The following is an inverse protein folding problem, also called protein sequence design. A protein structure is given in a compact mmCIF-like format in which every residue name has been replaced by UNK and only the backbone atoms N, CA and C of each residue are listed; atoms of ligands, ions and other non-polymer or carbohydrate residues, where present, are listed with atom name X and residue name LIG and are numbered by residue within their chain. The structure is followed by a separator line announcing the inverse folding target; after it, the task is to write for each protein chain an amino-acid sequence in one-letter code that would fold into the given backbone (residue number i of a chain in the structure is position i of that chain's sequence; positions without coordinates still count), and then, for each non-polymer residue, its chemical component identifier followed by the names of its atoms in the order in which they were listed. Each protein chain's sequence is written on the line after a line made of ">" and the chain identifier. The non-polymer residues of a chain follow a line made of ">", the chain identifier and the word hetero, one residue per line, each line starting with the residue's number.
data_IF_787884528683
#
_entry.id   IF_787884528683
#
_cell.length_a   1.000
_cell.length_b   1.000
_cell.length_c   1.000
_cell.angle_alpha   90.00
_cell.angle_beta   90.00
_cell.angle_gamma   90.00
#
_symmetry.space_group_name_H-M   'P 1'
#
loop_
_entity.id
_entity.type
_entity.pdbx_description
1 polymer ?
#
# COMPACT_ATOMS: atom_id res chain seq x y z
N UNK A 1 20.75 -19.26 -23.66
CA UNK A 1 20.84 -18.32 -23.19
C UNK A 1 21.65 -18.88 -22.10
N UNK A 2 23.09 -18.69 -21.45
CA UNK A 2 23.28 -18.89 -20.35
C UNK A 2 22.53 -18.62 -19.40
N UNK A 3 22.45 -19.21 -18.32
CA UNK A 3 22.54 -18.61 -17.07
C UNK A 3 23.59 -17.84 -16.16
N UNK A 4 23.87 -17.24 -16.54
CA UNK A 4 24.59 -16.37 -15.41
C UNK A 4 23.95 -16.49 -13.70
N UNK A 5 24.19 -17.41 -13.12
CA UNK A 5 24.05 -16.82 -11.86
C UNK A 5 24.60 -15.44 -11.37
N UNK A 6 23.10 -14.84 -10.91
CA UNK A 6 23.64 -13.53 -10.27
C UNK A 6 24.23 -13.41 -8.92
N UNK A 7 24.62 -12.95 -8.69
CA UNK A 7 25.01 -12.42 -7.77
C UNK A 7 24.41 -11.88 -6.76
N UNK A 8 22.90 -12.48 -6.14
CA UNK A 8 22.28 -11.31 -5.09
C UNK A 8 22.38 -10.74 -4.57
N UNK A 9 23.70 -10.80 -3.59
CA UNK A 9 24.06 -10.22 -3.04
C UNK A 9 24.51 -8.87 -3.21
N UNK A 10 25.21 -8.66 -4.78
CA UNK A 10 25.23 -7.60 -4.99
C UNK A 10 24.02 -6.87 -5.53
N UNK A 11 23.08 -7.35 -5.75
CA UNK A 11 21.96 -6.79 -6.48
C UNK A 11 20.99 -5.52 -5.19
N UNK A 12 21.61 -6.52 -4.33
CA UNK A 12 20.49 -5.84 -2.78
C UNK A 12 21.28 -4.46 -2.15
N UNK A 13 23.10 -4.76 -2.15
CA UNK A 13 24.07 -3.75 -1.71
C UNK A 13 23.99 -2.49 -3.08
N UNK A 14 23.18 -2.99 -4.33
CA UNK A 14 23.65 -2.24 -5.44
C UNK A 14 22.51 -0.49 -5.10
N UNK A 15 23.29 0.19 -5.62
CA UNK A 15 22.48 1.58 -6.20
C UNK A 15 21.89 1.99 -6.73
N UNK A 16 20.59 2.12 -7.58
CA UNK A 16 19.80 2.09 -8.73
C UNK A 16 19.63 3.55 -9.09
N UNK A 17 19.99 3.93 -10.21
CA UNK A 17 19.75 5.75 -10.31
C UNK A 17 18.17 5.71 -10.61
N UNK A 18 17.65 5.70 -9.67
CA UNK A 18 16.03 6.34 -9.56
C UNK A 18 15.62 4.83 -10.31
N UNK A 19 13.80 4.75 -10.64
CA UNK A 19 13.18 3.73 -11.49
C UNK A 19 13.42 3.41 -12.04
N UNK A 20 14.28 4.23 -13.23
CA UNK A 20 14.42 3.81 -14.42
C UNK A 20 15.75 2.97 -14.50
N UNK A 21 16.73 3.37 -13.55
CA UNK A 21 17.72 2.45 -13.43
C UNK A 21 17.28 0.98 -12.84
N UNK A 22 16.63 0.98 -13.18
CA UNK A 22 16.05 -0.88 -12.16
C UNK A 22 15.80 -1.69 -13.26
N UNK A 23 15.60 -0.74 -14.84
CA UNK A 23 16.26 -1.47 -16.02
C UNK A 23 17.23 -2.45 -16.27
N UNK A 24 18.04 -2.71 -15.33
CA UNK A 24 19.66 -3.09 -15.37
C UNK A 24 19.04 -4.54 -14.27
N UNK A 25 18.10 -4.59 -13.71
CA UNK A 25 17.75 -5.98 -12.87
C UNK A 25 17.38 -6.90 -14.53
N UNK A 26 17.54 -8.15 -14.33
CA UNK A 26 17.13 -8.92 -15.26
C UNK A 26 15.21 -9.35 -15.56
N UNK A 27 14.43 -8.94 -14.97
CA UNK A 27 13.08 -8.47 -14.52
C UNK A 27 12.64 -7.53 -15.42
N UNK A 28 12.98 -6.28 -15.65
CA UNK A 28 12.55 -5.49 -16.56
C UNK A 28 13.15 -5.18 -17.87
N UNK A 29 12.23 -5.48 -18.58
CA UNK A 29 13.02 -3.65 -20.00
C UNK A 29 11.89 -2.43 -19.86
N UNK A 30 12.56 -1.43 -20.39
CA UNK A 30 12.02 0.24 -20.60
C UNK A 30 11.47 0.25 -21.89
N UNK A 31 10.16 0.76 -21.46
CA UNK A 31 9.35 0.82 -23.05
C UNK A 31 9.99 2.22 -23.46
N UNK A 32 9.42 2.68 -24.71
CA UNK A 32 9.34 4.04 -25.32
C UNK A 32 9.14 5.28 -24.35
N UNK A 33 8.34 5.27 -23.26
CA UNK A 33 7.43 6.18 -22.74
C UNK A 33 8.16 6.09 -21.21
N UNK A 34 9.37 5.15 -20.67
CA UNK A 34 10.04 5.27 -20.08
C UNK A 34 9.45 4.48 -18.69
N UNK A 35 8.60 3.87 -19.04
CA UNK A 35 7.89 2.76 -17.90
C UNK A 35 8.83 1.40 -17.90
N UNK A 36 8.38 0.58 -17.19
CA UNK A 36 9.13 -0.46 -17.00
C UNK A 36 8.17 -1.44 -17.70
N UNK A 37 8.63 -2.62 -18.54
CA UNK A 37 7.59 -3.86 -17.87
C UNK A 37 8.08 -4.70 -17.81
N UNK A 38 7.65 -6.21 -17.25
CA UNK A 38 8.17 -6.83 -16.25
C UNK A 38 8.85 -8.26 -17.78
N UNK A 39 9.59 -9.09 -17.33
CA UNK A 39 10.04 -9.90 -18.40
C UNK A 39 9.94 -11.24 -17.84
N UNK A 40 9.70 -11.72 -16.70
CA UNK A 40 9.59 -12.76 -15.96
C UNK A 40 8.64 -13.66 -15.98
N UNK A 41 8.64 -14.78 -16.72
CA UNK A 41 8.29 -15.94 -17.13
C UNK A 41 7.05 -16.36 -15.88
N UNK A 42 5.97 -17.19 -16.13
CA UNK A 42 4.97 -17.36 -14.98
C UNK A 42 4.47 -16.44 -13.97
N UNK A 43 4.83 -15.12 -14.03
CA UNK A 43 4.16 -13.99 -13.04
C UNK A 43 2.89 -13.41 -14.07
N UNK A 44 1.97 -14.53 -14.50
CA UNK A 44 0.43 -13.88 -15.10
C UNK A 44 -0.44 -13.19 -13.73
N UNK A 45 -1.49 -12.30 -13.87
CA UNK A 45 -2.81 -12.26 -12.84
C UNK A 45 -2.23 -11.76 -11.04
N UNK A 46 -1.05 -10.94 -11.63
CA UNK A 46 -0.53 -10.32 -10.03
C UNK A 46 -1.61 -9.63 -9.34
N UNK A 47 -1.77 -9.69 -8.08
CA UNK A 47 -2.64 -8.02 -7.40
C UNK A 47 -1.99 -7.41 -6.28
N UNK A 48 -2.02 -6.31 -6.68
CA UNK A 48 -1.71 -5.12 -5.86
C UNK A 48 -2.29 -5.16 -4.65
N UNK A 49 -2.18 -5.37 -3.73
CA UNK A 49 -2.52 -5.14 -2.03
C UNK A 49 -3.00 -4.10 -1.82
N UNK A 50 -2.44 -3.19 -2.13
CA UNK A 50 -2.00 -1.79 -1.27
C UNK A 50 -1.87 -0.57 -2.39
N UNK A 51 -3.19 0.20 -2.76
CA UNK A 51 -2.63 0.89 -3.91
C UNK A 51 -4.15 2.52 -3.57
N UNK A 52 -3.30 3.56 -3.89
CA UNK A 52 -4.51 4.96 -3.61
C UNK A 52 -4.62 5.33 -5.10
N UNK A 53 -5.54 6.22 -5.30
CA UNK A 53 -5.56 7.23 -5.86
C UNK A 53 -5.77 8.59 -5.42
N UNK A 54 -5.93 9.74 -6.19
CA UNK A 54 -5.19 10.61 -5.41
C UNK A 54 -5.89 11.16 -4.38
N UNK A 55 -4.93 11.01 -3.17
CA UNK A 55 -5.27 11.75 -1.93
C UNK A 55 -5.67 12.97 -2.02
N UNK A 56 -7.27 13.72 -1.85
CA UNK A 56 -7.70 14.74 -1.23
C UNK A 56 -7.79 14.88 -0.17
N UNK A 57 -7.34 16.22 0.73
CA UNK A 57 -7.68 16.15 1.88
C UNK A 57 -8.67 17.79 2.20
N UNK A 58 -9.27 17.86 2.94
CA UNK A 58 -10.82 18.80 2.42
C UNK A 58 -11.98 18.27 1.50
N UNK A 59 -12.25 19.39 1.67
CA UNK A 59 -13.29 20.07 0.31
C UNK A 59 -12.61 20.58 -1.22
N UNK A 60 -11.45 20.02 -0.93
CA UNK A 60 -10.62 20.98 -2.07
C UNK A 60 -11.05 20.50 -3.56
N UNK A 61 -10.09 21.04 -4.54
CA UNK A 61 -10.17 20.49 -6.09
C UNK A 61 -10.21 19.27 -6.61
N UNK A 62 -11.46 18.04 -6.44
CA UNK A 62 -10.98 17.06 -6.74
C UNK A 62 -10.48 16.65 -8.22
N UNK A 63 -9.37 15.75 -8.55
CA UNK A 63 -8.88 15.25 -9.95
C UNK A 63 -9.41 14.54 -10.53
N UNK A 64 -9.53 15.20 -11.94
CA UNK A 64 -10.77 13.97 -12.70
C UNK A 64 -9.99 12.74 -12.71
N UNK A 65 -10.38 11.53 -12.09
CA UNK A 65 -10.27 10.39 -12.10
C UNK A 65 -9.91 9.34 -12.96
N UNK A 66 -10.81 9.95 -14.01
CA UNK A 66 -11.26 8.90 -15.43
C UNK A 66 -9.88 9.67 -16.62
N UNK A 67 -9.07 10.58 -16.38
CA UNK A 67 -8.12 11.30 -17.23
C UNK A 67 -6.77 10.78 -17.05
N UNK A 68 -6.10 10.24 -18.17
CA UNK A 68 -5.31 9.73 -18.62
C UNK A 68 -4.28 10.85 -18.53
N UNK A 69 -3.13 11.07 -17.98
CA UNK A 69 -1.84 11.69 -18.22
C UNK A 69 -0.58 11.11 -18.31
N UNK A 70 -0.03 11.78 -19.45
CA UNK A 70 1.57 11.57 -20.01
C UNK A 70 2.36 10.51 -18.97
N UNK A 71 2.47 11.09 -17.53
CA UNK A 71 3.33 10.84 -16.39
C UNK A 71 2.72 10.49 -15.03
N UNK A 72 2.76 9.55 -14.77
CA UNK A 72 2.64 9.73 -13.19
C UNK A 72 3.93 10.40 -12.77
N UNK A 73 3.54 11.55 -11.86
CA UNK A 73 3.98 12.24 -10.74
C UNK A 73 4.03 11.33 -9.44
N UNK A 74 5.10 10.69 -9.12
CA UNK A 74 4.94 9.50 -7.52
C UNK A 74 5.22 10.78 -6.40
N UNK A 75 5.03 10.44 -5.69
CA UNK A 75 6.02 11.21 -4.23
C UNK A 75 7.60 11.06 -4.04
N UNK A 76 7.96 9.97 -4.06
CA UNK A 76 9.47 9.33 -4.38
C UNK A 76 9.97 9.57 -6.04
N UNK A 77 10.45 11.03 -6.33
CA UNK A 77 10.64 11.21 -7.39
C UNK A 77 11.35 9.84 -8.03
N UNK A 78 11.12 10.18 -9.49
CA UNK A 78 11.60 8.79 -10.58
C UNK A 78 12.82 8.78 -10.51
N UNK A 79 13.86 9.60 -9.99
CA UNK A 79 15.44 9.95 -10.16
C UNK A 79 15.49 9.85 -8.50
N UNK A 80 15.01 9.71 -8.02
CA UNK A 80 15.81 9.33 -6.31
C UNK A 80 16.22 8.53 -5.76
N UNK A 81 17.57 7.47 -5.68
CA UNK A 81 18.40 7.05 -5.73
C UNK A 81 17.66 5.64 -4.92
N UNK A 82 17.57 4.76 -5.40
CA UNK A 82 16.63 3.15 -4.64
C UNK A 82 18.11 2.36 -4.38
N UNK A 83 17.95 1.96 -2.78
CA UNK A 83 18.35 1.25 -2.17
C UNK A 83 17.55 -0.07 -1.94
N UNK A 84 17.76 -1.03 -2.23
CA UNK A 84 17.20 -2.40 -1.75
C UNK A 84 17.02 -2.86 -0.28
N UNK A 85 18.32 -2.52 0.09
CA UNK A 85 18.22 -3.03 1.42
C UNK A 85 17.56 -1.98 2.46
N UNK A 86 17.55 -0.86 1.70
CA UNK A 86 16.13 0.23 3.05
C UNK A 86 14.82 0.74 2.83
N UNK A 87 14.00 0.20 3.72
CA UNK A 87 12.85 0.77 3.95
C UNK A 87 12.07 1.53 2.95
N UNK A 88 11.34 1.64 2.00
CA UNK A 88 11.12 2.33 0.66
C UNK A 88 11.67 3.95 1.14
N UNK A 89 10.79 4.32 2.29
CA UNK A 89 10.46 5.51 2.60
C UNK A 89 11.95 6.49 3.29
N UNK A 90 12.69 5.71 3.26
CA UNK A 90 14.14 5.61 3.73
C UNK A 90 14.84 6.37 2.25
N UNK A 91 14.75 6.38 1.07
CA UNK A 91 15.18 6.30 0.13
C UNK A 91 14.33 7.99 0.14
N UNK A 92 13.36 8.31 0.06
CA UNK A 92 13.00 9.49 0.48
C UNK A 92 14.01 10.78 0.62
N UNK A 93 14.26 11.88 -0.41
CA UNK A 93 14.99 12.83 -0.34
C UNK A 93 14.38 13.94 0.73
N UNK A 94 14.90 15.05 0.71
CA UNK A 94 14.50 15.92 1.48
C UNK A 94 13.24 17.16 0.39
N UNK A 95 13.78 16.93 -0.56
CA UNK A 95 13.27 17.58 -1.31
C UNK A 95 11.89 16.55 -2.13
N UNK A 96 12.07 14.89 -2.11
CA UNK A 96 10.82 14.28 -1.97
C UNK A 96 9.40 14.84 -0.64
N UNK A 97 10.02 14.73 0.46
CA UNK A 97 9.46 14.74 1.44
C UNK A 97 8.47 16.81 1.51
N UNK A 98 9.39 17.60 0.93
CA UNK A 98 8.78 18.46 0.49
C UNK A 98 8.01 18.22 -0.53
N UNK A 99 7.93 17.94 -1.31
CA UNK A 99 7.12 17.95 -2.83
C UNK A 99 5.82 17.07 -2.16
N UNK A 100 6.19 15.77 -1.31
CA UNK A 100 4.87 15.34 -0.87
C UNK A 100 4.18 16.31 0.59
N UNK A 101 5.16 17.30 1.02
CA UNK A 101 3.96 17.95 1.75
C UNK A 101 3.28 19.08 1.03
N UNK A 102 3.87 19.92 0.04
CA UNK A 102 3.52 21.15 -1.04
C UNK A 102 2.43 20.48 -1.88
N UNK A 103 2.26 18.92 -1.55
CA UNK A 103 0.97 18.31 -3.16
C UNK A 103 -0.24 18.19 -1.57
N UNK A 104 -0.18 17.68 -0.57
CA UNK A 104 -1.32 18.19 0.04
C UNK A 104 -1.32 19.65 0.62
N UNK A 105 -1.12 20.18 0.82
CA UNK A 105 -1.42 21.85 0.87
C UNK A 105 -1.77 22.85 -0.54
N UNK A 106 -0.95 21.66 -1.67
CA UNK A 106 -1.83 22.66 -2.86
C UNK A 106 -3.21 22.19 -3.24
N UNK A 107 -3.74 21.04 -2.83
CA UNK A 107 -4.77 20.44 -3.14
C UNK A 107 -5.55 20.90 -2.82
N UNK A 108 -5.61 22.50 -1.61
CA UNK A 108 -6.55 23.16 -1.52
C UNK A 108 -6.47 24.33 -2.50
N UNK A 109 -5.73 24.53 -3.07
CA UNK A 109 -5.67 25.53 -4.28
C UNK A 109 -7.11 25.18 -5.26
N UNK A 110 -7.29 26.41 -5.90
CA UNK A 110 -8.25 26.11 -7.26
C UNK A 110 -7.57 25.03 -8.53
N UNK A 111 -6.12 24.94 -8.77
CA UNK A 111 -5.46 24.40 -9.29
C UNK A 111 -5.38 22.82 -9.12
N UNK A 112 -5.32 22.43 -8.02
CA UNK A 112 -5.29 21.50 -7.57
C UNK A 112 -3.55 21.11 -7.35
N UNK A 113 -3.51 20.17 -6.65
CA UNK A 113 -1.99 19.28 -6.82
C UNK A 113 -1.53 18.94 -8.15
N UNK A 114 -0.24 19.10 -8.61
CA UNK A 114 0.19 18.43 -10.02
C UNK A 114 0.47 16.86 -9.91
N UNK A 115 0.62 16.89 -8.20
CA UNK A 115 1.31 15.12 -8.08
C UNK A 115 -0.40 14.61 -8.32
N UNK A 116 -1.23 15.09 -7.27
CA UNK A 116 -2.37 14.26 -6.90
C UNK A 116 -3.29 14.58 -8.49
N UNK A 117 -3.23 15.27 -9.35
CA UNK A 117 -3.85 15.34 -10.63
C UNK A 117 -3.29 14.24 -11.18
N UNK A 118 -2.55 13.32 -11.09
CA UNK A 118 -1.74 12.32 -11.86
C UNK A 118 -1.94 11.15 -11.45
N UNK A 119 -2.52 11.11 -10.44
CA UNK A 119 -3.10 9.65 -9.25
C UNK A 119 -4.11 9.12 -9.86
N UNK A 120 -4.29 8.59 -10.82
CA UNK A 120 -5.77 8.12 -11.93
C UNK A 120 -6.25 6.62 -12.33
N UNK A 121 -6.73 7.02 -12.54
CA UNK A 121 -6.93 4.95 -12.97
C UNK A 121 -6.72 4.87 -13.75
N UNK A 122 -6.57 5.44 -15.38
CA UNK A 122 -5.68 5.02 -16.56
C UNK A 122 -4.01 5.20 -16.08
N UNK A 123 -3.47 6.02 -15.18
CA UNK A 123 -2.47 5.66 -14.66
C UNK A 123 -1.90 4.77 -14.02
N UNK A 124 -3.14 4.32 -13.17
CA UNK A 124 -2.46 3.40 -12.24
C UNK A 124 -2.37 1.92 -13.11
N UNK A 125 -3.54 1.91 -14.10
CA UNK A 125 -3.76 0.53 -14.99
C UNK A 125 -2.82 0.15 -16.11
N UNK A 126 -1.96 1.33 -16.75
CA UNK A 126 -0.96 1.20 -17.42
C UNK A 126 0.23 0.78 -16.98
N UNK A 127 0.21 1.15 -15.51
CA UNK A 127 1.68 0.05 -14.87
C UNK A 127 1.00 -1.21 -14.09
N UNK A 128 -0.07 -1.51 -14.00
CA UNK A 128 -0.62 -2.79 -13.99
C UNK A 128 -0.45 -3.69 -15.12
N UNK A 129 -0.74 -2.81 -16.33
CA UNK A 129 -0.66 -4.11 -17.43
C UNK A 129 0.93 -4.34 -18.50
N UNK A 130 1.24 -3.13 -17.86
CA UNK A 130 2.99 -3.68 -17.80
C UNK A 130 3.15 -4.55 -17.39
N UNK A 131 3.07 -4.53 -15.88
CA UNK A 131 3.66 -5.61 -14.48
C UNK A 131 2.76 -6.70 -14.74
N UNK A 132 1.98 -7.20 -15.47
CA UNK A 132 1.08 -8.29 -15.19
C UNK A 132 0.38 -8.38 -14.21
N UNK A 133 -0.41 -6.95 -13.68
CA UNK A 133 -1.15 -7.15 -12.79
C UNK A 133 -2.65 -7.30 -12.61
N UNK A 134 -3.38 -7.95 -12.50
CA UNK A 134 -5.06 -7.92 -12.79
C UNK A 134 -5.92 -7.17 -12.01
N UNK A 135 -5.54 -7.36 -10.70
CA UNK A 135 -6.56 -6.14 -9.96
C UNK A 135 -5.39 -5.81 -8.55
N UNK A 136 -5.72 -4.41 -8.48
CA UNK A 136 -5.43 -3.65 -7.53
C UNK A 136 -6.64 -3.22 -6.17
N UNK A 137 -5.99 -3.88 -4.74
CA UNK A 137 -6.88 -3.39 -3.95
C UNK A 137 -6.61 -1.39 -3.61
N UNK A 138 -7.66 -1.28 -3.46
CA UNK A 138 -7.90 0.77 -3.71
C UNK A 138 -7.97 0.87 -2.51
N UNK A 139 -7.45 2.23 -1.69
CA UNK A 139 -7.26 1.97 -0.35
C UNK A 139 -7.70 3.37 -0.46
N UNK A 140 -8.93 3.96 -0.14
CA UNK A 140 -8.99 5.78 0.42
C UNK A 140 -9.05 5.78 1.63
N UNK A 141 -7.81 6.90 2.05
CA UNK A 141 -7.83 7.43 3.18
C UNK A 141 -8.70 8.70 3.69
N UNK A 142 -9.59 7.97 5.15
CA UNK A 142 -10.32 9.08 5.92
C UNK A 142 -9.40 9.77 6.64
N UNK A 143 -9.33 11.11 6.82
CA UNK A 143 -9.05 12.07 8.05
C UNK A 143 -9.51 12.39 9.24
N UNK A 144 -11.04 12.14 8.91
CA UNK A 144 -11.62 11.99 10.24
C UNK A 144 -12.12 13.60 10.36
N UNK A 145 -11.91 14.30 8.88
CA UNK A 145 -12.52 16.02 9.49
C UNK A 145 -14.22 15.52 9.50
N UNK A 146 -15.13 16.84 10.17
CA UNK A 146 -16.30 16.70 9.79
C UNK A 146 -17.07 17.51 8.48
N UNK A 147 -16.17 17.60 7.66
CA UNK A 147 -16.23 17.77 5.89
C UNK A 147 -15.24 17.41 4.98
N UNK A 148 -15.74 17.21 4.26
CA UNK A 148 -14.96 16.46 2.58
C UNK A 148 -13.95 15.20 3.05
N UNK A 149 -14.61 14.23 3.68
CA UNK A 149 -13.93 13.26 3.96
C UNK A 149 -14.62 11.76 3.01
N UNK A 150 -15.39 12.12 1.97
CA UNK A 150 -16.27 11.26 1.27
C UNK A 150 -15.13 10.60 -0.04
N UNK A 151 -14.04 10.56 0.42
CA UNK A 151 -13.02 9.79 -0.62
C UNK A 151 -13.49 8.50 -1.19
N UNK A 152 -13.81 7.38 -0.35
CA UNK A 152 -14.51 6.30 -0.95
C UNK A 152 -15.83 6.56 -1.38
N UNK A 153 -16.74 7.48 -1.41
CA UNK A 153 -17.57 7.31 -2.23
C UNK A 153 -17.36 8.26 -3.89
N UNK A 154 -16.41 8.92 -3.25
CA UNK A 154 -15.35 9.85 -4.81
C UNK A 154 -14.76 8.69 -5.62
N UNK A 155 -14.06 8.00 -5.00
CA UNK A 155 -13.75 6.41 -5.17
C UNK A 155 -14.47 5.71 -6.30
N UNK A 156 -15.38 5.33 -5.46
CA UNK A 156 -16.29 4.32 -5.80
C UNK A 156 -17.45 4.79 -7.52
N UNK A 157 -17.52 6.08 -7.38
CA UNK A 157 -18.34 6.83 -8.34
C UNK A 157 -16.94 7.03 -9.65
N UNK A 158 -15.90 7.31 -9.70
CA UNK A 158 -15.02 7.14 -10.88
C UNK A 158 -14.50 5.52 -11.29
N UNK A 159 -14.68 4.89 -9.95
CA UNK A 159 -14.35 2.99 -10.38
C UNK A 159 -15.44 2.51 -11.52
N UNK A 160 -16.80 2.92 -10.88
CA UNK A 160 -17.96 3.05 -11.76
C UNK A 160 -17.85 3.56 -12.99
N UNK A 161 -18.10 4.80 -13.46
CA UNK A 161 -18.00 5.46 -14.88
C UNK A 161 -16.64 4.85 -15.16
N UNK A 162 -15.74 4.47 -15.30
CA UNK A 162 -14.40 4.38 -15.87
C UNK A 162 -14.71 2.49 -16.86
N UNK A 163 -15.58 1.97 -16.29
CA UNK A 163 -15.48 0.67 -17.10
C UNK A 163 -15.09 -0.55 -16.54
N UNK A 164 -14.18 -0.01 -15.54
CA UNK A 164 -13.00 -1.09 -15.11
C UNK A 164 -13.15 -1.13 -13.69
N UNK A 165 -14.06 -1.96 -13.00
CA UNK A 165 -14.32 -1.88 -12.46
C UNK A 165 -14.03 -3.93 -11.38
N UNK A 166 -13.78 -4.68 -12.36
CA UNK A 166 -13.57 -5.74 -12.33
C UNK A 166 -12.21 -5.30 -12.50
N UNK A 167 -11.01 -4.33 -12.58
CA UNK A 167 -9.99 -4.22 -11.93
C UNK A 167 -9.41 -3.93 -10.96
N UNK A 168 -10.48 -3.79 -10.09
CA UNK A 168 -10.41 -2.50 -8.77
C UNK A 168 -11.27 -4.12 -7.40
N UNK A 169 -10.62 -3.87 -6.13
CA UNK A 169 -11.16 -4.33 -4.99
C UNK A 169 -11.02 -3.28 -3.93
N UNK A 170 -12.00 -3.08 -3.74
CA UNK A 170 -12.59 -1.47 -3.66
C UNK A 170 -13.01 -1.74 -1.43
N UNK A 171 -11.98 -1.00 -0.73
CA UNK A 171 -12.21 -1.04 0.43
C UNK A 171 -12.55 0.53 0.68
N UNK A 172 -12.98 0.73 1.81
CA UNK A 172 -13.64 2.24 2.12
C UNK A 172 -12.85 2.45 3.52
N UNK A 173 -12.80 3.76 3.96
CA UNK A 173 -12.17 4.48 4.94
C UNK A 173 -13.43 5.06 6.25
N UNK A 174 -12.69 4.71 7.27
CA UNK A 174 -13.76 5.46 8.29
C UNK A 174 -12.63 5.41 9.17
N UNK A 175 -12.77 6.73 10.22
CA UNK A 175 -12.46 7.44 11.36
C UNK A 175 -12.78 6.01 12.62
N UNK A 176 -12.14 5.35 13.13
CA UNK A 176 -12.69 4.57 14.12
C UNK A 176 -13.52 4.83 15.04
N UNK A 177 -12.89 6.37 15.60
CA UNK A 177 -13.42 6.64 16.73
C UNK A 177 -14.35 7.86 16.91
N UNK A 178 -14.93 8.28 15.75
CA UNK A 178 -16.05 9.14 15.71
C UNK A 178 -17.73 8.47 15.57
N UNK A 179 -18.35 9.00 16.44
CA UNK A 179 -19.21 8.04 16.98
C UNK A 179 -20.63 7.90 15.85
N UNK A 180 -20.66 7.93 14.14
CA UNK A 180 -21.31 7.52 13.52
C UNK A 180 -20.17 6.28 12.86
N UNK A 181 -19.49 5.85 13.26
CA UNK A 181 -18.15 5.32 12.88
C UNK A 181 -18.78 3.75 12.27
N UNK A 182 -19.51 2.88 13.37
CA UNK A 182 -20.84 1.67 13.32
C UNK A 182 -21.57 1.75 11.91
N UNK A 183 -22.09 3.00 11.99
CA UNK A 183 -23.67 3.71 10.87
C UNK A 183 -22.26 3.53 9.62
N UNK A 184 -21.48 4.38 9.26
CA UNK A 184 -20.46 4.48 7.82
C UNK A 184 -20.20 3.35 7.38
N UNK A 185 -19.52 2.45 8.73
CA UNK A 185 -18.58 0.62 8.26
C UNK A 185 -20.70 0.43 7.35
N UNK A 186 -21.15 0.34 8.77
CA UNK A 186 -22.55 0.05 7.48
C UNK A 186 -23.01 -0.06 6.37
N UNK A 187 -23.00 1.16 6.41
CA UNK A 187 -23.74 1.88 4.75
C UNK A 187 -22.49 1.63 3.68
N UNK A 188 -21.20 1.37 4.05
CA UNK A 188 -20.40 1.00 3.13
C UNK A 188 -20.26 -0.27 2.75
N UNK A 189 -20.62 -1.30 3.35
CA UNK A 189 -20.65 -2.25 3.31
C UNK A 189 -22.23 -2.67 2.23
N UNK A 190 -23.27 -2.03 2.25
CA UNK A 190 -24.18 -2.37 1.68
C UNK A 190 -23.80 -1.51 0.21
N UNK A 191 -23.02 -1.11 0.22
CA UNK A 191 -21.76 -0.18 -1.25
C UNK A 191 -21.26 -1.29 -1.65
N UNK A 192 -20.75 -2.45 -1.52
CA UNK A 192 -20.10 -3.44 -2.07
C UNK A 192 -18.72 -3.12 -1.73
N UNK A 193 -18.29 -2.29 -1.10
CA UNK A 193 -16.80 -2.41 0.00
C UNK A 193 -16.30 -4.04 0.41
N UNK A 194 -15.29 -4.31 0.06
CA UNK A 194 -14.72 -5.33 0.46
C UNK A 194 -13.88 -5.06 2.05
N UNK A 195 -13.29 -4.34 2.41
CA UNK A 195 -12.33 -4.11 3.52
C UNK A 195 -12.95 -2.19 3.68
N UNK A 196 -12.24 -2.45 5.11
CA UNK A 196 -11.86 -0.64 5.62
C UNK A 196 -10.13 -0.72 5.93
N UNK A 197 -10.00 0.37 5.32
CA UNK A 197 -8.45 1.60 5.27
C UNK A 197 -8.94 1.96 6.64
N UNK A 198 -7.71 1.83 7.43
CA UNK A 198 -7.74 2.50 8.64
C UNK A 198 -6.23 3.27 8.79
N UNK A 199 -6.32 4.76 8.76
CA UNK A 199 -4.49 5.51 8.77
C UNK A 199 -4.66 5.80 10.12
N UNK A 200 -4.30 5.50 11.33
CA UNK A 200 -3.87 6.33 12.87
C UNK A 200 -3.64 7.59 12.73
N UNK A 201 -2.42 7.61 12.18
CA UNK A 201 -1.77 9.09 12.34
C UNK A 201 -2.69 10.63 11.61
N UNK A 202 -2.75 9.53 10.47
CA UNK A 202 -3.97 10.80 9.84
C UNK A 202 -5.30 11.12 10.52
N UNK A 203 -5.80 10.41 10.74
CA UNK A 203 -7.05 10.18 11.60
C UNK A 203 -6.56 10.93 13.18
N UNK A 204 -5.76 10.60 13.31
CA UNK A 204 -5.19 10.92 14.78
C UNK A 204 -5.73 10.38 16.30
N UNK A 205 -5.45 8.56 15.86
CA UNK A 205 -6.18 7.57 16.84
C UNK A 205 -5.14 7.03 17.16
N UNK A 206 -5.02 6.37 18.33
CA UNK A 206 -4.37 5.14 18.71
C UNK A 206 -5.12 3.63 18.61
N UNK A 207 -4.51 2.86 17.90
CA UNK A 207 -5.79 1.36 17.46
C UNK A 207 -6.06 0.74 18.80
N UNK A 208 -5.75 1.02 19.51
CA UNK A 208 -6.12 0.27 20.72
C UNK A 208 -6.51 1.50 21.83
N UNK A 209 -7.38 2.65 21.24
CA UNK A 209 -8.20 3.84 21.74
C UNK A 209 -9.58 2.77 21.76
N UNK A 210 -10.38 2.83 23.24
CA UNK A 210 -11.65 2.21 23.66
C UNK A 210 -12.51 2.54 22.81
N UNK A 211 -12.64 3.81 22.14
CA UNK A 211 -13.73 4.19 21.25
C UNK A 211 -13.33 4.04 20.06
N UNK A 212 -12.65 2.91 19.26
CA UNK A 212 -12.66 2.42 18.17
C UNK A 212 -12.94 0.84 18.46
N UNK A 213 -13.32 0.29 19.66
CA UNK A 213 -14.22 -0.77 19.79
C UNK A 213 -15.31 -1.03 19.24
N UNK A 214 -16.35 -0.64 19.40
CA UNK A 214 -17.99 -0.65 18.70
C UNK A 214 -17.34 -0.94 17.36
N UNK A 215 -16.51 -0.28 16.57
CA UNK A 215 -16.10 0.07 15.82
C UNK A 215 -15.48 -1.36 15.12
N UNK A 216 -14.94 -1.87 15.17
CA UNK A 216 -14.07 -3.37 15.18
C UNK A 216 -14.70 -4.68 15.29
N UNK A 217 -15.04 -4.57 16.38
CA UNK A 217 -16.85 -5.45 16.50
C UNK A 217 -17.33 -5.41 15.37
N UNK A 218 -18.17 -4.50 15.01
CA UNK A 218 -18.94 -4.26 13.71
C UNK A 218 -17.98 -4.93 12.50
N UNK A 219 -16.77 -4.47 11.87
CA UNK A 219 -16.07 -5.00 11.00
C UNK A 219 -16.06 -6.54 11.45
N UNK A 220 -15.83 -7.15 12.26
CA UNK A 220 -16.03 -8.18 12.76
C UNK A 220 -16.77 -9.48 12.30
N UNK A 221 -18.28 -9.01 12.70
CA UNK A 221 -19.76 -9.01 12.12
C UNK A 221 -19.77 -8.86 11.13
N UNK A 222 -19.63 -7.95 9.96
CA UNK A 222 -20.03 -7.90 8.81
C UNK A 222 -18.68 -8.69 7.64
N UNK A 223 -17.79 -9.56 8.82
CA UNK A 223 -16.70 -10.04 7.75
C UNK A 223 -15.68 -8.54 7.15
N UNK A 224 -15.86 -7.42 7.41
CA UNK A 224 -14.81 -6.88 6.28
C UNK A 224 -13.33 -6.81 6.91
N UNK A 225 -12.37 -7.24 6.68
CA UNK A 225 -11.33 -6.76 6.89
C UNK A 225 -10.65 -5.63 7.17
N UNK A 226 -9.41 -5.46 8.02
CA UNK A 226 -9.05 -3.89 8.34
C UNK A 226 -7.70 -4.11 7.74
N UNK A 227 -7.19 -2.76 6.45
CA UNK A 227 -6.04 -2.42 6.74
C UNK A 227 -5.41 -1.37 7.20
N UNK A 228 -4.35 -1.54 8.27
CA UNK A 228 -4.18 -0.73 9.27
C UNK A 228 -2.73 0.12 8.69
N UNK A 229 -2.51 1.14 8.38
CA UNK A 229 -1.48 1.92 8.10
C UNK A 229 -0.74 1.66 9.80
N UNK A 230 0.26 1.02 9.64
CA UNK A 230 1.19 0.61 11.32
C UNK A 230 3.15 0.67 10.89
N UNK A 231 3.42 0.87 11.95
CA UNK A 231 4.73 1.21 12.45
C UNK A 231 5.42 2.43 11.68
N UNK A 232 6.70 2.95 11.69
CA UNK A 232 7.53 4.25 11.61
C UNK A 232 7.46 3.58 9.90
N UNK A 233 6.92 4.71 9.34
CA UNK A 233 7.14 4.65 7.88
C UNK A 233 8.12 5.49 6.70
N UNK A 234 9.02 6.44 7.53
CA UNK A 234 9.98 7.39 6.97
C UNK A 234 10.86 7.99 8.03
N UNK A 235 11.85 8.84 7.53
CA UNK A 235 12.66 9.90 7.95
C UNK A 235 12.26 10.30 9.39
N UNK A 236 11.10 11.40 8.97
CA UNK A 236 10.31 11.94 9.80
C UNK A 236 10.18 10.90 11.19
N UNK A 237 9.81 9.50 11.05
CA UNK A 237 9.38 8.81 12.29
C UNK A 237 10.90 8.16 13.19
N UNK A 238 11.61 8.87 13.07
CA UNK A 238 13.19 8.59 13.54
C UNK A 238 13.50 10.13 14.29
N UNK A 239 13.04 11.04 14.13
CA UNK A 239 13.15 11.86 15.56
C UNK A 239 11.35 12.77 15.20
N UNK A 240 10.39 12.27 16.64
CA UNK A 240 9.37 12.68 16.96
C UNK A 240 9.31 14.13 17.02
N UNK A 241 10.25 15.05 17.58
CA UNK A 241 10.23 16.48 17.89
C UNK A 241 10.85 17.09 16.20
N UNK A 242 10.91 16.80 15.09
CA UNK A 242 10.83 17.48 14.21
C UNK A 242 9.68 17.02 13.09
N UNK A 243 8.62 16.79 13.64
CA UNK A 243 7.36 16.77 12.95
C UNK A 243 6.16 17.20 13.07
N UNK A 244 6.19 18.40 13.10
CA UNK A 244 5.12 19.32 13.26
C UNK A 244 3.18 18.81 13.51
N UNK A 245 3.91 17.67 14.76
CA UNK A 245 2.53 17.37 15.34
C UNK A 245 2.10 16.03 14.58
N UNK A 246 3.30 15.65 13.46
CA UNK A 246 2.59 14.50 12.57
C UNK A 246 3.78 13.39 13.30
N UNK A 247 3.33 13.20 14.71
CA UNK A 247 4.41 12.01 15.57
C UNK A 247 4.00 10.74 14.58
N UNK A 248 4.68 10.12 14.42
CA UNK A 248 4.61 8.50 14.43
C UNK A 248 3.65 7.39 15.13
N UNK A 249 3.43 7.97 15.96
CA UNK A 249 3.08 7.62 17.50
C UNK A 249 1.74 7.01 17.47
N UNK A 250 0.51 7.39 16.42
CA UNK A 250 -0.50 6.97 16.66
C UNK A 250 0.17 5.40 15.83
N UNK A 251 0.68 5.18 14.76
CA UNK A 251 0.29 4.01 14.47
C UNK A 251 1.85 3.04 14.80
N UNK A 252 2.76 3.21 15.82
CA UNK A 252 3.30 2.88 16.60
C UNK A 252 2.63 1.17 16.54
N UNK A 253 3.34 0.41 16.17
CA UNK A 253 3.17 -1.46 15.94
C UNK A 253 2.72 -1.91 17.59
N UNK A 254 3.28 -1.07 18.14
CA UNK A 254 2.69 -1.46 20.18
C UNK A 254 1.81 -1.38 20.36
N UNK A 255 0.78 0.07 20.16
CA UNK A 255 -0.73 0.19 19.34
C UNK A 255 -1.77 -0.87 19.18
N UNK A 256 -0.94 -1.43 18.04
CA UNK A 256 -2.02 -2.58 17.47
C UNK A 256 -2.11 -4.24 18.31
N UNK A 257 -1.69 -4.53 19.44
CA UNK A 257 -1.25 -5.77 20.04
C UNK A 257 -3.00 -5.90 20.73
N UNK A 258 -3.17 -5.03 21.58
CA UNK A 258 -4.12 -5.03 22.05
C UNK A 258 -5.90 -5.56 21.01
N UNK A 259 -5.99 -4.66 20.49
CA UNK A 259 -7.19 -4.59 18.95
C UNK A 259 -7.10 -6.19 18.52
N UNK A 260 -5.60 -6.75 18.58
CA UNK A 260 -5.57 -7.85 17.75
C UNK A 260 -5.97 -9.06 18.27
N UNK A 261 -5.57 -9.26 19.28
CA UNK A 261 -5.53 -9.87 20.60
C UNK A 261 -7.28 -9.85 20.91
N UNK A 262 -8.02 -8.89 20.97
CA UNK A 262 -9.38 -8.80 21.27
C UNK A 262 -10.41 -9.42 20.51
N UNK A 263 -9.80 -8.89 19.25
CA UNK A 263 -10.75 -9.65 17.56
C UNK A 263 -10.36 -10.90 16.84
N UNK A 264 -10.16 -11.73 17.93
CA UNK A 264 -9.30 -12.93 16.79
C UNK A 264 -10.63 -13.59 15.15
N UNK A 265 -11.50 -13.01 15.19
CA UNK A 265 -11.90 -13.27 14.35
C UNK A 265 -12.59 -12.19 13.11
N UNK A 266 -11.73 -10.98 13.34
CA UNK A 266 -11.71 -10.06 12.94
C UNK A 266 -9.86 -10.19 11.96
N UNK A 267 -10.16 -10.32 10.43
CA UNK A 267 -8.61 -10.03 9.40
C UNK A 267 -7.80 -8.45 10.03
N UNK A 268 -6.91 -8.88 10.14
CA UNK A 268 -6.12 -7.81 9.78
C UNK A 268 -4.89 -7.39 9.26
N UNK A 269 -4.76 -6.92 7.93
CA UNK A 269 -3.68 -6.55 6.84
C UNK A 269 -3.05 -4.96 7.65
N UNK A 270 -1.66 -5.78 8.43
CA UNK A 270 -0.48 -4.90 8.93
C UNK A 270 -0.46 -4.25 7.91
N UNK A 271 -0.06 -2.98 6.92
CA UNK A 271 0.25 -2.17 6.09
C UNK A 271 1.69 -2.12 6.45
N UNK A 272 2.94 -1.76 5.39
CA UNK A 272 3.88 -1.83 5.33
C UNK A 272 4.59 -2.77 6.41
N UNK A 273 3.80 -3.87 6.89
CA UNK A 273 4.58 -4.64 7.60
C UNK A 273 5.48 -4.18 8.97
N UNK A 274 4.69 -3.18 9.30
CA UNK A 274 5.56 -2.40 10.57
C UNK A 274 6.82 -1.46 10.21
N UNK A 275 6.68 -1.45 8.94
CA UNK A 275 7.86 -0.35 8.37
C UNK A 275 9.07 -0.54 9.08
N UNK A 276 9.48 0.24 10.06
CA UNK A 276 10.90 0.13 10.59
C UNK A 276 10.97 -0.77 11.67
N UNK A 277 9.76 -0.82 12.19
CA UNK A 277 9.29 -2.00 13.40
C UNK A 277 9.18 -3.46 12.87
N UNK A 278 9.44 -3.90 12.08
CA UNK A 278 8.82 -4.81 11.08
C UNK A 278 9.45 -6.47 11.65
N UNK A 279 10.33 -6.55 12.77
CA UNK A 279 10.54 -7.64 13.45
C UNK A 279 9.60 -7.71 14.81
N UNK A 280 8.72 -6.44 15.28
CA UNK A 280 7.42 -6.80 16.14
C UNK A 280 6.30 -7.08 15.33
N UNK A 281 6.18 -6.64 13.80
CA UNK A 281 4.74 -7.10 12.92
C UNK A 281 5.55 -8.61 12.53
N UNK A 282 6.41 -9.12 12.70
CA UNK A 282 6.20 -10.72 12.63
C UNK A 282 6.24 -11.49 13.23
N UNK A 283 6.34 -10.96 14.74
CA UNK A 283 5.68 -11.54 15.97
C UNK A 283 4.42 -11.66 16.48
N UNK A 284 3.82 -10.69 16.39
CA UNK A 284 2.76 -9.99 16.20
C UNK A 284 1.58 -11.10 14.75
N UNK A 285 1.94 -11.39 13.81
CA UNK A 285 1.45 -12.26 13.07
C UNK A 285 1.76 -13.86 13.13
N UNK A 286 3.17 -14.14 14.03
CA UNK A 286 3.18 -15.59 14.36
C UNK A 286 2.35 -15.93 15.34
N UNK A 287 2.11 -15.01 16.30
CA UNK A 287 1.01 -15.42 17.47
C UNK A 287 -0.62 -14.95 17.47
N UNK A 288 -0.54 -14.60 16.34
CA UNK A 288 -2.28 -14.46 15.81
C UNK A 288 -2.60 -14.69 14.16
N UNK A 289 -3.24 -15.73 13.88
CA UNK A 289 -3.74 -15.99 12.64
C UNK A 289 -4.56 -15.45 11.60
N UNK A 290 -5.50 -14.21 12.19
CA UNK A 290 -6.20 -13.47 11.95
C UNK A 290 -5.48 -12.24 11.13
N UNK A 291 -3.56 -12.59 11.36
CA UNK A 291 -3.00 -11.07 11.45
C UNK A 291 -2.36 -11.55 9.59
N UNK A 292 -2.12 -10.55 8.36
CA UNK A 292 -1.72 -10.91 7.43
C UNK A 292 -0.93 -9.64 6.91
N UNK A 293 0.51 -9.74 6.73
CA UNK A 293 1.27 -8.71 5.97
C UNK A 293 1.49 -8.24 4.68
N UNK A 294 1.35 -7.02 4.20
CA UNK A 294 1.90 -6.73 3.04
C UNK A 294 3.49 -6.40 3.14
N UNK A 295 4.10 -6.64 1.79
CA UNK A 295 5.40 -6.42 1.98
C UNK A 295 5.35 -4.80 1.75
N UNK A 296 4.48 -3.96 1.15
CA UNK A 296 4.92 -3.07 0.68
C UNK A 296 5.68 -2.43 1.84
N UNK A 297 6.69 -1.51 0.58
CA UNK A 297 8.15 -0.79 1.29
C UNK A 297 9.32 -1.51 2.09
N UNK A 298 8.94 -2.85 2.07
CA UNK A 298 10.02 -3.57 2.95
C UNK A 298 11.54 -3.55 2.18
N UNK A 299 12.27 -3.87 2.91
CA UNK A 299 14.14 -4.05 2.29
C UNK A 299 13.82 -5.66 1.72
N UNK A 300 14.80 -5.94 0.53
CA UNK A 300 14.72 -7.68 0.60
C UNK A 300 14.95 -8.36 2.02
N UNK A 301 16.24 -7.78 2.51
CA UNK A 301 16.41 -8.36 3.55
C UNK A 301 15.13 -8.82 4.41
N UNK A 302 14.50 -7.80 5.05
CA UNK A 302 13.27 -7.86 5.56
C UNK A 302 12.27 -9.08 4.85
N UNK A 303 12.08 -8.92 3.87
CA UNK A 303 11.20 -9.96 2.90
C UNK A 303 11.57 -11.38 3.32
N UNK A 304 12.67 -11.43 3.09
CA UNK A 304 13.65 -12.40 3.34
C UNK A 304 12.95 -13.30 4.62
N UNK A 305 13.28 -12.03 5.48
CA UNK A 305 13.14 -12.74 6.85
C UNK A 305 11.56 -12.92 7.30
N UNK A 306 10.53 -12.30 6.59
CA UNK A 306 9.57 -12.44 6.95
C UNK A 306 9.02 -13.89 6.20
N UNK A 307 9.58 -14.17 5.05
CA UNK A 307 9.56 -16.12 4.82
C UNK A 307 9.37 -16.51 5.51
N UNK A 308 10.76 -16.20 6.30
CA UNK A 308 12.00 -17.32 7.04
C UNK A 308 10.90 -17.78 7.95
N UNK A 309 10.63 -16.66 8.49
CA UNK A 309 10.38 -16.51 10.12
C UNK A 309 8.52 -16.87 9.72
N UNK A 310 7.80 -16.09 9.32
CA UNK A 310 6.00 -16.31 9.15
C UNK A 310 6.01 -17.58 8.42
N UNK A 311 6.79 -17.41 7.11
CA UNK A 311 6.00 -18.48 5.87
C UNK A 311 5.68 -17.42 5.27
N UNK A 312 5.31 -17.80 3.26
CA UNK A 312 4.81 -17.07 2.65
C UNK A 312 3.45 -16.96 2.69
N UNK A 313 2.54 -17.58 3.27
CA UNK A 313 1.23 -18.42 2.80
C UNK A 313 0.51 -16.70 3.43
N UNK A 314 1.32 -16.08 4.30
CA UNK A 314 0.15 -14.76 5.01
C UNK A 314 0.67 -13.29 4.05
N UNK A 315 1.85 -13.50 3.45
CA UNK A 315 2.42 -12.11 3.14
C UNK A 315 1.48 -12.02 1.42
N UNK A 316 1.43 -10.73 1.36
CA UNK A 316 0.77 -9.90 0.38
C UNK A 316 1.31 -9.10 -0.43
N UNK A 317 1.64 -9.04 -1.77
CA UNK A 317 2.45 -7.88 -3.03
C UNK A 317 1.43 -6.72 -2.37
N UNK A 318 2.31 -5.60 -2.19
CA UNK A 318 1.46 -4.30 -2.43
C UNK A 318 2.65 -2.85 -3.01
N UNK A 319 2.27 -1.96 -3.42
CA UNK A 319 2.98 -1.24 -3.99
C UNK A 319 3.52 0.18 -3.27
N UNK A 320 1.98 0.50 -2.82
CA UNK A 320 1.72 1.83 -2.20
C UNK A 320 1.75 2.97 -3.20
N UNK A 321 1.37 2.75 -4.55
CA UNK A 321 0.96 3.45 -5.70
C UNK A 321 0.17 4.31 -4.89
N UNK A 322 0.31 5.94 -5.11
CA UNK A 322 1.14 6.40 -6.05
C UNK A 322 2.65 7.16 -5.11
N UNK A 323 2.90 6.29 -4.48
CA UNK A 323 3.81 7.07 -3.17
C UNK A 323 5.21 6.12 -3.90
N UNK A 324 5.03 5.32 -4.55
CA UNK A 324 6.19 4.62 -5.24
C UNK A 324 5.66 4.13 -6.60
N UNK A 325 6.74 4.10 -7.22
CA UNK A 325 6.11 3.48 -8.45
C UNK A 325 5.98 1.80 -8.34
N UNK A 326 5.29 1.10 -8.75
CA UNK A 326 5.23 -0.34 -8.82
C UNK A 326 6.28 -1.40 -9.28
N UNK A 327 6.92 -1.11 -10.14
CA UNK A 327 7.94 -1.45 -10.04
C UNK A 327 9.21 -1.33 -9.26
N UNK A 328 9.33 -0.59 -8.50
CA UNK A 328 10.30 -0.28 -7.46
C UNK A 328 9.92 -1.48 -6.31
N UNK A 329 8.68 -1.63 -6.05
CA UNK A 329 8.47 -2.49 -4.88
C UNK A 329 8.24 -4.37 -5.48
N UNK A 330 8.07 -4.21 -6.70
CA UNK A 330 8.25 -5.88 -7.46
C UNK A 330 9.66 -6.10 -7.49
N UNK A 331 10.56 -5.23 -8.00
CA UNK A 331 11.96 -5.41 -8.05
C UNK A 331 12.49 -6.45 -6.54
N UNK A 332 12.03 -5.72 -5.55
CA UNK A 332 12.40 -6.31 -3.79
C UNK A 332 11.36 -7.59 -4.10
N UNK A 333 10.54 -7.86 -4.18
CA UNK A 333 9.83 -9.23 -4.29
C UNK A 333 10.34 -10.22 -5.10
N UNK A 334 10.67 -9.77 -6.19
CA UNK A 334 11.59 -10.29 -7.41
C UNK A 334 13.04 -10.91 -6.62
N UNK A 335 14.22 -10.22 -6.29
CA UNK A 335 14.95 -10.47 -5.26
C UNK A 335 14.97 -11.24 -4.50
N UNK A 336 13.90 -10.61 -3.31
CA UNK A 336 13.82 -11.69 -2.46
C UNK A 336 13.32 -12.97 -2.60
N UNK A 337 13.29 -13.36 -3.59
CA UNK A 337 12.32 -14.54 -4.14
C UNK A 337 13.18 -15.66 -5.16
N UNK A 338 14.28 -14.73 -5.34
CA UNK A 338 15.15 -14.99 -6.17
C UNK A 338 15.42 -16.44 -6.40
N UNK A 339 15.40 -17.69 -7.24
CA UNK A 339 15.28 -19.09 -6.83
C UNK A 339 13.79 -19.80 -6.62
N UNK A 340 13.08 -19.26 -6.05
CA UNK A 340 11.89 -19.51 -5.45
C UNK A 340 10.81 -19.52 -6.46
N UNK A 341 10.15 -19.55 -7.51
CA UNK A 341 9.11 -19.20 -8.23
C UNK A 341 7.77 -19.74 -7.40
N UNK A 342 7.58 -20.56 -6.69
CA UNK A 342 6.37 -20.95 -5.62
C UNK A 342 6.27 -19.60 -4.55
N UNK A 343 6.69 -19.61 -3.94
CA UNK A 343 6.94 -18.08 -3.04
C UNK A 343 6.79 -16.90 -3.67
N UNK A 344 7.41 -17.05 -4.56
CA UNK A 344 7.20 -15.39 -5.45
C UNK A 344 5.28 -15.81 -5.91
N UNK A 345 4.99 -16.15 -6.60
CA UNK A 345 4.03 -16.40 -6.97
C UNK A 345 2.96 -16.45 -6.33
N UNK A 346 2.53 -17.00 -4.57
CA UNK A 346 2.04 -17.15 -3.91
C UNK A 346 1.62 -15.55 -3.48
N UNK A 347 2.91 -15.00 -2.85
CA UNK A 347 3.21 -13.46 -2.53
C UNK A 347 2.65 -12.76 -3.91
N UNK A 348 2.97 -12.85 -4.70
CA UNK A 348 2.65 -11.46 -5.79
C UNK A 348 1.51 -11.81 -6.26
N UNK A 349 0.66 -12.98 -5.94
CA UNK A 349 -0.91 -13.32 -6.84
C UNK A 349 -1.72 -14.17 -5.66
N UNK A 350 -1.45 -15.11 -5.13
CA UNK A 350 -2.17 -16.32 -4.88
C UNK A 350 -2.92 -16.23 -3.73
N UNK A 351 -1.85 -15.31 -2.71
CA UNK A 351 -2.71 -15.16 -1.22
C UNK A 351 -3.26 -13.81 -1.36
N UNK A 352 -3.43 -12.69 -2.12
CA UNK A 352 -4.65 -11.80 -2.29
C UNK A 352 -5.75 -12.59 -2.46
N UNK A 353 -5.31 -13.44 -3.71
CA UNK A 353 -7.08 -13.89 -4.31
C UNK A 353 -7.87 -14.50 -3.10
N UNK A 354 -6.97 -15.70 -2.57
CA UNK A 354 -7.56 -16.35 -1.11
C UNK A 354 -8.25 -15.01 -0.08
N UNK A 355 -7.31 -14.40 0.05
CA UNK A 355 -7.46 -13.40 1.22
C UNK A 355 -8.97 -12.67 1.02
N UNK A 356 -8.95 -12.27 -0.29
CA UNK A 356 -10.10 -11.43 -0.90
C UNK A 356 -11.42 -13.02 -1.37
N UNK A 357 -11.55 -13.99 -1.00
CA UNK A 357 -12.42 -15.22 -1.83
C UNK A 357 -12.51 -14.73 -3.37
N UNK A 358 -11.17 -14.73 -4.34
CA UNK A 358 -11.87 -14.72 -5.77
C UNK A 358 -11.17 -15.58 -6.35
N UNK A 359 -10.66 -16.45 -5.81
CA UNK A 359 -10.40 -18.31 -5.86
C UNK A 359 -11.73 -19.06 -5.61
N UNK A 360 -11.93 -20.11 -6.59
CA UNK A 360 -12.77 -20.90 -5.81
C UNK A 360 -11.80 -22.54 -5.15
N UNK A 361 -12.10 -21.98 -3.85
CA UNK A 361 -11.83 -23.46 -3.34
C UNK A 361 -11.99 -24.48 -3.60
N UNK A 362 -11.46 -25.43 -4.44
CA UNK A 362 -11.56 -26.07 -5.17
C UNK A 362 -12.19 -27.85 -4.29
#
# INVERSE_FOLDING_TARGET
>A
LKNKHIDNSALELKQYAGIRGLAELPYFEMTDDGLLRLTVDGLNSGVDGHTHFAINALDGPKPDLLKRHPETKYYLDIKSPILMNNYMGQNNTEQDLANMTMSMLSSLTPEGSVFTNTHTIPNLIAEMDLLNIDKAVVLPIAFGFPYGDDITEWYLDAIERSGKKDRFIICGSVKPTLPDAVKKTKQLKLKGVKGIKVHPNMALFTPNDRLAWAFYEECSRLGLPLLLHCGLVGKESADPDKTMGYTGRHADINNFFEPIAAFPSLHFVLCHSGGLQNNIAIDIARKNENVWLDIQGQSVGNIRTMIKELGPERLMFGSDWPFFAVASLLARLLIATEGDKTIRKMIYSENALRFWGLVSLG
#
